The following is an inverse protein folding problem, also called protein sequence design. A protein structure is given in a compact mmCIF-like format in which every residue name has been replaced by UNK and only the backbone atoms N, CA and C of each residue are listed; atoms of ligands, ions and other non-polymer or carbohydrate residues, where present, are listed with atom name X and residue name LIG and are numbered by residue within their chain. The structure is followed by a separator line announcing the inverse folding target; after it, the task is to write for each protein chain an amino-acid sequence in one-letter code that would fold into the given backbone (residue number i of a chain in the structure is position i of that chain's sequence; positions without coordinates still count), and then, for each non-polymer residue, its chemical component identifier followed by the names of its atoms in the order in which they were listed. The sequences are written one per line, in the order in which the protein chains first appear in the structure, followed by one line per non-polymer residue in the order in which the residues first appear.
data_IF_011530265323
#
_entry.id   IF_011530265323
#
_cell.length_a   1.000
_cell.length_b   1.000
_cell.length_c   1.000
_cell.angle_alpha   90.00
_cell.angle_beta   90.00
_cell.angle_gamma   90.00
#
_symmetry.space_group_name_H-M   'P 1'
#
loop_
_entity.id
_entity.type
_entity.pdbx_description
1 polymer ?
2 non-polymer ?
3 water ?
#
# COMPACT_ATOMS: atom_id res chain seq x y z
N UNK A 1 18.77 -11.16 -2.90
CA UNK A 1 18.19 -10.14 -2.01
C UNK A 1 18.48 -10.49 -0.55
N UNK A 2 18.46 -9.48 0.32
CA UNK A 2 18.95 -9.68 1.69
C UNK A 2 17.96 -10.44 2.55
N UNK A 3 18.45 -10.82 3.73
CA UNK A 3 17.65 -11.53 4.72
C UNK A 3 16.57 -10.62 5.30
N UNK A 4 16.91 -9.35 5.51
CA UNK A 4 15.98 -8.38 6.08
C UNK A 4 15.93 -7.17 5.15
N UNK A 5 14.71 -6.70 4.92
CA UNK A 5 14.48 -5.43 4.24
C UNK A 5 13.53 -4.64 5.10
N UNK A 6 13.81 -3.35 5.30
CA UNK A 6 12.90 -2.50 6.07
C UNK A 6 13.02 -1.11 5.46
N UNK A 7 12.06 -0.73 4.62
CA UNK A 7 12.12 0.56 3.96
C UNK A 7 11.97 1.72 4.92
N UNK A 8 11.45 1.49 6.13
CA UNK A 8 11.40 2.57 7.11
C UNK A 8 12.80 2.98 7.54
N UNK A 9 13.74 2.04 7.58
CA UNK A 9 15.11 2.36 7.96
C UNK A 9 15.86 3.10 6.87
N UNK A 10 15.43 3.01 5.62
CA UNK A 10 15.99 3.79 4.53
C UNK A 10 15.26 5.11 4.34
N UNK A 11 14.43 5.50 5.30
CA UNK A 11 13.71 6.76 5.23
C UNK A 11 12.76 6.86 4.04
N UNK A 12 12.18 5.74 3.60
CA UNK A 12 11.30 5.73 2.43
C UNK A 12 9.84 5.54 2.80
N UNK A 13 9.50 5.65 4.09
CA UNK A 13 8.15 5.42 4.55
C UNK A 13 7.73 6.60 5.40
N UNK A 14 6.57 7.15 5.10
CA UNK A 14 6.03 8.27 5.85
C UNK A 14 5.25 7.75 7.04
N UNK A 15 4.83 8.63 7.94
CA UNK A 15 4.12 8.17 9.13
C UNK A 15 2.86 7.39 8.74
N UNK A 16 2.47 6.51 9.66
CA UNK A 16 1.28 5.69 9.48
C UNK A 16 0.05 6.58 9.49
N UNK A 17 -0.86 6.30 8.57
CA UNK A 17 -2.08 7.09 8.47
C UNK A 17 -3.25 6.27 8.96
N UNK A 18 -4.38 6.97 9.13
CA UNK A 18 -5.63 6.32 9.49
C UNK A 18 -6.64 6.67 8.40
N UNK A 19 -7.05 5.64 7.65
CA UNK A 19 -8.03 5.90 6.61
C UNK A 19 -9.39 6.27 7.18
N UNK A 20 -9.64 6.00 8.46
CA UNK A 20 -10.96 6.35 8.95
C UNK A 20 -12.02 5.37 8.44
N UNK A 21 -13.28 5.82 8.42
CA UNK A 21 -14.33 4.87 8.07
C UNK A 21 -14.40 4.62 6.56
N UNK A 22 -13.79 5.48 5.78
CA UNK A 22 -13.81 5.39 4.33
C UNK A 22 -13.04 4.18 3.84
N UNK A 23 -13.62 3.47 2.86
CA UNK A 23 -12.99 2.31 2.26
C UNK A 23 -11.95 2.70 1.23
N UNK A 24 -10.96 3.45 1.68
CA UNK A 24 -9.94 4.05 0.83
C UNK A 24 -8.59 3.36 0.97
N UNK A 25 -8.56 2.16 1.55
CA UNK A 25 -7.30 1.45 1.73
C UNK A 25 -6.52 1.35 0.44
N UNK A 26 -7.22 1.12 -0.68
CA UNK A 26 -6.55 1.02 -1.98
C UNK A 26 -5.77 2.29 -2.30
N UNK A 27 -6.28 3.47 -1.91
CA UNK A 27 -5.55 4.70 -2.17
C UNK A 27 -4.38 4.86 -1.22
N UNK A 28 -4.58 4.54 0.07
CA UNK A 28 -3.49 4.61 1.02
C UNK A 28 -2.37 3.68 0.61
N UNK A 29 -2.74 2.45 0.24
CA UNK A 29 -1.78 1.47 -0.24
C UNK A 29 -0.96 2.02 -1.41
N UNK A 30 -1.65 2.52 -2.44
CA UNK A 30 -0.97 3.05 -3.60
C UNK A 30 -0.03 4.18 -3.21
N UNK A 31 -0.49 5.05 -2.32
CA UNK A 31 0.33 6.19 -1.96
C UNK A 31 1.61 5.76 -1.27
N UNK A 32 1.57 4.73 -0.41
CA UNK A 32 2.85 4.48 0.25
C UNK A 32 3.84 3.93 -0.77
N UNK A 33 3.37 3.25 -1.83
CA UNK A 33 4.32 2.82 -2.84
C UNK A 33 4.87 4.02 -3.62
N UNK A 34 4.04 5.04 -3.84
CA UNK A 34 4.52 6.23 -4.52
C UNK A 34 5.49 7.00 -3.63
N UNK A 35 5.13 7.19 -2.35
CA UNK A 35 6.07 7.81 -1.43
C UNK A 35 7.40 7.07 -1.41
N UNK A 36 7.35 5.73 -1.44
CA UNK A 36 8.57 4.96 -1.37
C UNK A 36 9.42 5.12 -2.62
N UNK A 37 8.81 4.97 -3.80
CA UNK A 37 9.59 5.03 -5.04
C UNK A 37 10.12 6.44 -5.30
N UNK A 38 9.38 7.49 -4.93
CA UNK A 38 9.92 8.84 -5.10
C UNK A 38 11.14 9.03 -4.21
N UNK A 39 11.08 8.56 -2.97
CA UNK A 39 12.25 8.67 -2.11
C UNK A 39 13.42 7.86 -2.66
N UNK A 40 13.15 6.66 -3.15
CA UNK A 40 14.21 5.80 -3.66
C UNK A 40 14.89 6.45 -4.86
N UNK A 41 14.12 7.08 -5.76
CA UNK A 41 14.72 7.67 -6.95
C UNK A 41 15.25 9.08 -6.72
N UNK A 42 14.61 9.88 -5.87
CA UNK A 42 14.98 11.29 -5.77
C UNK A 42 15.66 11.64 -4.47
N UNK A 43 15.63 10.76 -3.47
CA UNK A 43 16.18 11.07 -2.17
C UNK A 43 15.28 11.87 -1.28
N UNK A 44 14.15 12.36 -1.78
CA UNK A 44 13.19 13.15 -1.02
C UNK A 44 12.03 12.26 -0.59
N UNK A 45 11.75 12.26 0.70
CA UNK A 45 10.53 11.64 1.20
C UNK A 45 9.47 12.72 1.31
N UNK A 46 8.39 12.56 0.56
CA UNK A 46 7.23 13.45 0.64
C UNK A 46 6.00 12.61 0.93
N UNK A 47 4.96 13.28 1.40
CA UNK A 47 3.65 12.63 1.52
C UNK A 47 2.77 13.05 0.36
N UNK A 48 2.05 12.11 -0.19
CA UNK A 48 1.22 12.37 -1.35
C UNK A 48 -0.23 12.08 -0.99
N UNK A 49 -1.12 12.50 -1.89
CA UNK A 49 -2.52 12.64 -1.55
C UNK A 49 -3.27 11.34 -1.80
N UNK A 50 -3.66 10.67 -0.72
CA UNK A 50 -4.66 9.62 -0.85
C UNK A 50 -5.98 10.21 -1.35
N UNK A 51 -6.30 11.41 -0.88
CA UNK A 51 -7.59 12.01 -1.23
C UNK A 51 -7.70 12.17 -2.74
N UNK A 52 -6.60 12.56 -3.38
CA UNK A 52 -6.64 12.80 -4.81
C UNK A 52 -7.01 11.52 -5.55
N UNK A 53 -6.43 10.39 -5.14
CA UNK A 53 -6.79 9.12 -5.76
C UNK A 53 -8.22 8.77 -5.47
N UNK A 54 -8.64 8.93 -4.20
CA UNK A 54 -10.03 8.75 -3.82
C UNK A 54 -10.96 9.49 -4.76
N UNK A 55 -10.67 10.77 -4.98
CA UNK A 55 -11.54 11.65 -5.74
C UNK A 55 -11.46 11.38 -7.23
N UNK A 56 -10.28 11.01 -7.71
CA UNK A 56 -9.97 11.09 -9.13
C UNK A 56 -9.88 9.77 -9.84
N UNK A 57 -9.76 8.65 -9.13
CA UNK A 57 -9.68 7.35 -9.80
C UNK A 57 -11.10 6.91 -10.14
N UNK A 58 -11.49 7.12 -11.40
CA UNK A 58 -12.84 6.81 -11.85
C UNK A 58 -13.08 5.30 -11.98
N UNK A 59 -12.02 4.48 -12.02
CA UNK A 59 -12.25 3.03 -12.07
C UNK A 59 -12.44 2.45 -10.67
N UNK A 60 -12.09 3.19 -9.62
CA UNK A 60 -12.34 2.77 -8.26
C UNK A 60 -13.66 3.37 -7.78
N UNK A 61 -14.06 3.00 -6.57
CA UNK A 61 -15.40 3.32 -6.06
C UNK A 61 -15.34 4.19 -4.82
N UNK A 62 -14.33 5.05 -4.73
CA UNK A 62 -14.25 5.99 -3.64
C UNK A 62 -14.13 5.29 -2.31
N UNK A 63 -14.98 5.68 -1.37
CA UNK A 63 -14.96 5.07 -0.05
C UNK A 63 -15.58 3.68 -0.03
N UNK A 64 -16.11 3.22 -1.16
CA UNK A 64 -16.67 1.88 -1.23
C UNK A 64 -15.65 0.87 -1.70
N UNK A 65 -14.41 1.30 -1.90
CA UNK A 65 -13.36 0.39 -2.32
C UNK A 65 -12.80 0.79 -3.67
N UNK A 66 -11.76 0.09 -4.05
CA UNK A 66 -11.09 0.40 -5.29
C UNK A 66 -9.89 -0.47 -5.50
N UNK A 67 -9.10 -0.07 -6.47
CA UNK A 67 -8.03 -0.91 -6.99
C UNK A 67 -6.71 -0.19 -6.87
N UNK A 68 -5.77 -0.72 -6.10
CA UNK A 68 -4.42 -0.16 -6.10
C UNK A 68 -3.85 0.02 -7.50
N UNK A 69 -4.08 -0.96 -8.39
CA UNK A 69 -3.49 -0.86 -9.72
C UNK A 69 -4.09 0.30 -10.52
N UNK A 70 -5.39 0.56 -10.33
CA UNK A 70 -6.03 1.72 -10.96
C UNK A 70 -5.44 3.01 -10.45
N UNK A 71 -5.36 3.14 -9.13
CA UNK A 71 -4.76 4.34 -8.54
C UNK A 71 -3.34 4.53 -9.04
N UNK A 72 -2.58 3.43 -9.13
CA UNK A 72 -1.20 3.56 -9.56
C UNK A 72 -1.12 3.96 -11.03
N UNK A 73 -2.07 3.46 -11.83
CA UNK A 73 -2.09 3.84 -13.25
C UNK A 73 -2.39 5.33 -13.39
N UNK A 74 -3.24 5.87 -12.52
CA UNK A 74 -3.61 7.28 -12.62
C UNK A 74 -2.43 8.17 -12.28
N UNK A 75 -1.58 7.76 -11.35
CA UNK A 75 -0.41 8.57 -11.03
C UNK A 75 0.64 8.44 -12.15
N UNK A 76 0.68 7.29 -12.83
CA UNK A 76 1.56 7.14 -13.98
C UNK A 76 1.07 7.97 -15.16
N UNK A 77 -0.25 8.08 -15.31
CA UNK A 77 -0.82 8.75 -16.46
C UNK A 77 -0.92 10.25 -16.26
N UNK A 78 -1.13 10.68 -15.02
CA UNK A 78 -1.27 12.11 -14.73
C UNK A 78 -0.22 12.54 -13.72
N UNK A 79 -0.33 12.12 -12.48
CA UNK A 79 0.56 12.54 -11.43
C UNK A 79 -0.22 12.58 -10.15
N UNK A 80 0.41 13.14 -9.12
CA UNK A 80 -0.20 13.19 -7.80
C UNK A 80 0.30 14.45 -7.11
N UNK A 81 -0.52 14.98 -6.22
CA UNK A 81 -0.17 16.18 -5.48
C UNK A 81 0.34 15.80 -4.10
N UNK A 82 1.07 16.74 -3.49
CA UNK A 82 1.45 16.59 -2.10
C UNK A 82 0.21 16.44 -1.24
N UNK A 83 0.34 15.62 -0.19
CA UNK A 83 -0.74 15.46 0.76
C UNK A 83 -1.16 16.80 1.36
N UNK A 84 -0.19 17.66 1.65
CA UNK A 84 -0.48 18.96 2.24
C UNK A 84 -1.35 19.82 1.32
N UNK A 85 -1.19 19.66 0.00
CA UNK A 85 -1.96 20.42 -0.98
C UNK A 85 -3.37 19.88 -1.11
N UNK A 86 -3.52 18.59 -0.89
CA UNK A 86 -4.74 17.86 -1.20
C UNK A 86 -4.98 16.93 -0.03
N UNK A 87 -5.27 17.48 1.14
CA UNK A 87 -5.27 16.67 2.36
C UNK A 87 -6.42 15.69 2.37
N UNK A 88 -6.29 14.71 3.26
CA UNK A 88 -7.28 13.66 3.39
C UNK A 88 -8.50 14.16 4.14
N UNK A 89 -9.67 13.92 3.58
CA UNK A 89 -10.92 14.30 4.22
C UNK A 89 -11.79 13.10 4.56
N UNK A 90 -11.46 11.91 4.07
CA UNK A 90 -12.17 10.72 4.49
C UNK A 90 -13.50 10.54 3.80
N UNK A 91 -13.76 11.32 2.77
CA UNK A 91 -14.99 11.23 2.01
C UNK A 91 -14.61 11.51 0.57
N UNK A 92 -15.26 10.80 -0.35
CA UNK A 92 -15.03 11.10 -1.75
C UNK A 92 -15.70 12.41 -2.10
N UNK A 93 -14.93 13.30 -2.72
CA UNK A 93 -15.50 14.53 -3.24
C UNK A 93 -15.17 14.53 -4.72
N UNK A 94 -15.21 15.68 -5.35
CA UNK A 94 -14.88 15.71 -6.76
C UNK A 94 -13.37 15.84 -6.94
N UNK A 95 -12.91 15.40 -8.10
CA UNK A 95 -11.48 15.45 -8.41
C UNK A 95 -11.04 16.90 -8.55
N UNK A 96 -10.15 17.32 -7.65
CA UNK A 96 -9.72 18.71 -7.59
C UNK A 96 -8.28 18.89 -8.03
N UNK A 97 -7.75 17.93 -8.81
CA UNK A 97 -6.36 18.00 -9.24
C UNK A 97 -6.05 19.32 -9.95
N UNK A 98 -6.95 19.76 -10.83
CA UNK A 98 -6.67 20.93 -11.65
C UNK A 98 -6.61 22.19 -10.79
N UNK A 99 -7.45 22.25 -9.76
CA UNK A 99 -7.50 23.40 -8.88
C UNK A 99 -6.25 23.49 -8.01
N UNK A 100 -5.49 22.41 -7.90
CA UNK A 100 -4.38 22.32 -6.97
C UNK A 100 -3.06 22.65 -7.63
N UNK A 101 -3.07 23.16 -8.85
CA UNK A 101 -1.84 23.49 -9.53
C UNK A 101 -1.10 22.28 -10.04
N UNK A 102 0.18 22.47 -10.38
CA UNK A 102 0.94 21.39 -11.00
C UNK A 102 1.07 20.19 -10.09
N UNK A 103 1.09 19.01 -10.69
CA UNK A 103 1.32 17.79 -9.93
C UNK A 103 2.68 17.86 -9.25
N UNK A 104 2.77 17.24 -8.07
CA UNK A 104 4.04 17.20 -7.36
C UNK A 104 4.95 16.09 -7.84
N UNK A 105 4.39 14.98 -8.31
CA UNK A 105 5.19 13.83 -8.71
C UNK A 105 4.40 13.00 -9.69
N UNK A 106 5.12 12.14 -10.40
CA UNK A 106 4.59 11.52 -11.60
C UNK A 106 5.38 10.22 -11.74
N UNK A 107 4.69 9.11 -11.96
CA UNK A 107 5.40 7.85 -12.16
C UNK A 107 5.35 7.46 -13.63
N UNK A 108 6.07 6.39 -13.96
CA UNK A 108 6.19 5.99 -15.36
C UNK A 108 5.37 4.76 -15.70
N UNK A 109 4.84 4.06 -14.72
CA UNK A 109 3.98 2.94 -15.01
C UNK A 109 3.70 2.13 -13.76
N UNK A 110 3.02 1.00 -13.98
CA UNK A 110 2.59 0.07 -12.95
C UNK A 110 2.97 -1.34 -13.38
N UNK A 111 3.56 -2.12 -12.47
CA UNK A 111 3.80 -3.52 -12.76
C UNK A 111 3.05 -4.39 -11.76
N UNK A 112 2.64 -5.57 -12.20
CA UNK A 112 2.08 -6.56 -11.30
C UNK A 112 3.18 -7.54 -10.89
N UNK A 113 3.15 -7.94 -9.64
CA UNK A 113 4.00 -9.03 -9.18
C UNK A 113 3.30 -10.32 -9.61
N UNK A 114 4.07 -11.29 -10.10
CA UNK A 114 3.50 -12.59 -10.40
C UNK A 114 2.73 -13.10 -9.19
N UNK A 115 1.43 -13.37 -9.31
CA UNK A 115 0.65 -13.74 -8.14
C UNK A 115 1.02 -15.13 -7.63
N UNK A 116 0.67 -15.35 -6.36
CA UNK A 116 0.79 -16.67 -5.73
C UNK A 116 2.23 -17.15 -5.70
N UNK A 117 3.17 -16.22 -5.58
CA UNK A 117 4.59 -16.51 -5.69
C UNK A 117 5.30 -15.70 -4.61
N UNK A 118 5.63 -16.36 -3.51
CA UNK A 118 6.24 -15.64 -2.40
C UNK A 118 7.55 -15.00 -2.83
N UNK A 119 8.37 -15.73 -3.57
CA UNK A 119 9.67 -15.21 -3.95
C UNK A 119 9.57 -13.98 -4.82
N UNK A 120 8.61 -13.96 -5.74
CA UNK A 120 8.43 -12.79 -6.60
C UNK A 120 8.05 -11.58 -5.76
N UNK A 121 7.21 -11.78 -4.75
CA UNK A 121 6.83 -10.67 -3.89
C UNK A 121 8.04 -10.16 -3.12
N UNK A 122 8.80 -11.07 -2.52
CA UNK A 122 9.98 -10.65 -1.75
C UNK A 122 10.96 -9.91 -2.64
N UNK A 123 11.18 -10.42 -3.85
CA UNK A 123 12.09 -9.74 -4.74
C UNK A 123 11.63 -8.31 -5.01
N UNK A 124 10.32 -8.12 -5.19
CA UNK A 124 9.81 -6.77 -5.43
C UNK A 124 9.99 -5.89 -4.21
N UNK A 125 9.68 -6.43 -3.02
CA UNK A 125 9.83 -5.65 -1.79
C UNK A 125 11.26 -5.22 -1.59
N UNK A 126 12.22 -6.08 -1.93
CA UNK A 126 13.61 -5.68 -1.79
C UNK A 126 13.97 -4.51 -2.67
N UNK A 127 13.17 -4.25 -3.70
CA UNK A 127 13.40 -3.12 -4.59
C UNK A 127 12.62 -1.87 -4.21
N UNK A 128 11.44 -2.03 -3.63
CA UNK A 128 10.59 -0.89 -3.31
C UNK A 128 9.35 -1.38 -2.55
N UNK A 129 8.69 -0.51 -1.80
CA UNK A 129 7.41 -0.88 -1.20
C UNK A 129 6.41 -1.30 -2.27
N UNK A 130 5.58 -2.26 -1.92
CA UNK A 130 4.69 -2.90 -2.87
C UNK A 130 3.30 -2.85 -2.30
N UNK A 131 2.32 -2.57 -3.15
CA UNK A 131 0.93 -2.65 -2.78
C UNK A 131 0.48 -4.12 -2.80
N UNK A 132 -0.08 -4.59 -1.71
CA UNK A 132 -0.53 -5.97 -1.59
C UNK A 132 -1.92 -5.96 -1.01
N UNK A 133 -2.63 -7.08 -1.19
CA UNK A 133 -3.96 -7.19 -0.62
C UNK A 133 -3.98 -8.39 0.32
N UNK A 134 -4.90 -8.35 1.26
CA UNK A 134 -5.06 -9.44 2.19
C UNK A 134 -6.49 -9.41 2.71
N UNK A 135 -6.86 -10.49 3.38
CA UNK A 135 -8.15 -10.57 4.06
C UNK A 135 -8.00 -9.95 5.43
N UNK A 136 -8.67 -8.83 5.64
CA UNK A 136 -8.60 -8.12 6.90
C UNK A 136 -9.89 -8.21 7.71
N UNK A 137 -10.91 -8.87 7.17
CA UNK A 137 -12.23 -8.92 7.80
C UNK A 137 -12.22 -9.72 9.10
N UNK A 138 -11.38 -10.74 9.22
CA UNK A 138 -11.39 -11.58 10.39
C UNK A 138 -11.02 -10.82 11.65
N UNK A 139 -11.67 -11.19 12.76
CA UNK A 139 -11.40 -10.54 14.03
C UNK A 139 -9.95 -10.72 14.46
N UNK A 140 -9.32 -11.84 14.11
CA UNK A 140 -7.93 -12.01 14.51
C UNK A 140 -7.05 -10.95 13.89
N UNK A 141 -7.24 -10.65 12.62
CA UNK A 141 -6.51 -9.55 12.02
C UNK A 141 -6.88 -8.23 12.67
N UNK A 142 -8.17 -7.98 12.87
CA UNK A 142 -8.56 -6.66 13.37
C UNK A 142 -8.03 -6.41 14.76
N UNK A 143 -8.01 -7.43 15.61
CA UNK A 143 -7.54 -7.31 16.97
C UNK A 143 -6.02 -7.52 17.08
N UNK A 144 -5.32 -7.62 15.96
CA UNK A 144 -3.87 -7.81 16.00
C UNK A 144 -3.19 -6.70 16.81
N UNK A 145 -2.37 -7.10 17.77
CA UNK A 145 -1.65 -6.10 18.54
C UNK A 145 -0.14 -6.26 18.45
N UNK A 146 0.36 -7.27 17.76
CA UNK A 146 1.79 -7.44 17.60
C UNK A 146 2.16 -8.90 17.47
N UNK A 147 3.41 -9.12 17.11
CA UNK A 147 3.89 -10.45 16.85
C UNK A 147 3.82 -10.78 15.37
N UNK A 148 4.31 -11.98 15.05
CA UNK A 148 4.20 -12.46 13.68
C UNK A 148 2.82 -13.07 13.52
N UNK A 149 2.04 -12.50 12.62
CA UNK A 149 0.66 -12.90 12.48
C UNK A 149 0.56 -14.08 11.53
N UNK A 150 -0.03 -15.17 12.01
CA UNK A 150 -0.21 -16.38 11.24
C UNK A 150 -1.66 -16.60 10.86
N UNK A 151 -2.54 -15.68 11.22
CA UNK A 151 -3.94 -15.91 11.10
C UNK A 151 -4.54 -16.19 12.47
N UNK A 152 -5.66 -16.88 12.49
CA UNK A 152 -6.38 -17.44 11.34
C UNK A 152 -6.96 -16.38 10.43
N UNK A 153 -7.00 -16.72 9.15
CA UNK A 153 -7.63 -15.91 8.14
C UNK A 153 -7.76 -16.76 6.89
N UNK A 154 -8.75 -16.42 6.08
CA UNK A 154 -8.92 -17.04 4.78
C UNK A 154 -8.20 -16.22 3.73
N UNK A 155 -8.55 -16.50 2.47
CA UNK A 155 -7.98 -15.78 1.34
C UNK A 155 -9.00 -14.88 0.65
N UNK A 156 -10.08 -14.52 1.35
CA UNK A 156 -11.08 -13.58 0.83
C UNK A 156 -10.56 -12.14 0.97
N UNK A 157 -9.59 -11.82 0.10
CA UNK A 157 -8.88 -10.56 0.25
C UNK A 157 -9.84 -9.39 0.09
N UNK A 158 -9.67 -8.38 0.95
CA UNK A 158 -10.64 -7.29 1.03
C UNK A 158 -9.97 -5.98 1.44
N UNK A 159 -8.65 -5.95 1.55
CA UNK A 159 -7.99 -4.81 2.18
C UNK A 159 -6.63 -4.66 1.55
N UNK A 160 -6.36 -3.48 0.99
CA UNK A 160 -5.07 -3.19 0.38
C UNK A 160 -4.17 -2.53 1.41
N UNK A 161 -2.94 -2.99 1.49
CA UNK A 161 -1.95 -2.42 2.40
C UNK A 161 -0.68 -2.32 1.58
N UNK A 162 0.45 -2.05 2.22
CA UNK A 162 1.70 -1.91 1.51
C UNK A 162 2.74 -2.72 2.24
N UNK A 163 3.45 -3.56 1.51
CA UNK A 163 4.57 -4.29 2.07
C UNK A 163 5.79 -3.41 1.97
N UNK A 164 6.39 -3.11 3.12
CA UNK A 164 7.53 -2.22 3.18
C UNK A 164 8.76 -2.94 3.71
N UNK A 165 8.69 -4.27 3.85
CA UNK A 165 9.85 -5.00 4.31
C UNK A 165 9.51 -6.45 4.46
N UNK A 166 10.52 -7.20 4.90
CA UNK A 166 10.34 -8.61 5.20
C UNK A 166 11.53 -9.07 6.02
N UNK A 167 11.38 -10.24 6.60
CA UNK A 167 12.45 -10.89 7.30
C UNK A 167 12.33 -12.36 6.99
N UNK A 168 13.13 -13.17 7.67
CA UNK A 168 13.10 -14.62 7.42
C UNK A 168 11.72 -15.24 7.52
N UNK A 169 10.90 -14.75 8.45
CA UNK A 169 9.64 -15.42 8.76
C UNK A 169 8.44 -14.48 8.64
N UNK A 170 8.58 -13.35 7.95
CA UNK A 170 7.48 -12.41 7.90
C UNK A 170 7.64 -11.45 6.76
N UNK A 171 6.51 -10.89 6.34
CA UNK A 171 6.47 -9.74 5.48
C UNK A 171 5.97 -8.57 6.32
N UNK A 172 6.66 -7.44 6.23
CA UNK A 172 6.35 -6.27 7.05
C UNK A 172 5.38 -5.38 6.29
N UNK A 173 4.25 -5.07 6.92
CA UNK A 173 3.13 -4.42 6.23
C UNK A 173 2.79 -3.13 6.96
N UNK A 174 2.71 -2.04 6.19
CA UNK A 174 2.15 -0.78 6.67
C UNK A 174 0.65 -0.80 6.47
N UNK A 175 -0.09 -0.74 7.55
CA UNK A 175 -1.54 -0.65 7.47
C UNK A 175 -1.95 0.81 7.56
N UNK A 176 -3.21 1.08 7.28
CA UNK A 176 -3.75 2.43 7.29
C UNK A 176 -4.81 2.58 8.35
N UNK A 177 -4.57 1.95 9.51
CA UNK A 177 -5.54 1.98 10.59
C UNK A 177 -5.03 2.78 11.77
N UNK A 178 -4.09 3.70 11.54
CA UNK A 178 -3.55 4.52 12.59
C UNK A 178 -2.44 3.82 13.36
N UNK A 179 -1.80 4.59 14.24
CA UNK A 179 -0.62 4.11 14.93
C UNK A 179 -0.98 3.25 16.12
N UNK A 180 -2.25 3.23 16.52
CA UNK A 180 -2.68 2.42 17.65
C UNK A 180 -2.92 0.96 17.30
N UNK A 181 -3.04 0.64 16.03
CA UNK A 181 -3.29 -0.73 15.63
C UNK A 181 -1.98 -1.47 15.40
N UNK A 182 -1.95 -2.74 15.78
CA UNK A 182 -0.80 -3.55 15.48
C UNK A 182 0.46 -3.00 16.11
N UNK A 183 1.57 -3.09 15.38
CA UNK A 183 2.86 -2.66 15.91
C UNK A 183 3.11 -1.24 15.43
N UNK A 184 2.53 -0.29 16.16
CA UNK A 184 2.61 1.13 15.79
C UNK A 184 2.09 1.36 14.37
N UNK A 185 1.06 0.59 14.00
CA UNK A 185 0.45 0.72 12.69
C UNK A 185 0.89 -0.33 11.69
N UNK A 186 1.86 -1.16 12.03
CA UNK A 186 2.41 -2.19 11.15
C UNK A 186 1.97 -3.56 11.62
N UNK A 187 2.02 -4.51 10.69
CA UNK A 187 1.85 -5.91 11.01
C UNK A 187 2.95 -6.69 10.32
N UNK A 188 3.50 -7.67 11.03
CA UNK A 188 4.38 -8.66 10.43
C UNK A 188 3.56 -9.91 10.19
N UNK A 189 3.44 -10.29 8.93
CA UNK A 189 2.64 -11.44 8.54
C UNK A 189 3.58 -12.57 8.16
N UNK A 190 3.28 -13.77 8.68
CA UNK A 190 4.17 -14.92 8.45
C UNK A 190 4.30 -15.22 6.96
N UNK A 191 5.51 -15.54 6.53
CA UNK A 191 5.75 -16.02 5.19
C UNK A 191 6.39 -17.42 5.29
N UNK A 192 6.60 -18.04 4.13
CA UNK A 192 7.28 -19.31 4.08
C UNK A 192 6.47 -20.50 4.55
N UNK A 193 5.15 -20.44 4.44
CA UNK A 193 4.30 -21.54 4.85
C UNK A 193 3.98 -22.51 3.72
N UNK A 194 4.43 -22.24 2.50
CA UNK A 194 4.10 -23.06 1.37
C UNK A 194 2.70 -22.85 0.84
N UNK A 195 1.83 -22.16 1.59
CA UNK A 195 0.55 -21.69 1.09
C UNK A 195 0.76 -20.74 -0.07
N UNK A 196 0.37 -21.17 -1.27
CA UNK A 196 0.56 -20.35 -2.46
C UNK A 196 -0.27 -19.07 -2.42
N UNK A 197 -1.36 -19.06 -1.67
CA UNK A 197 -2.14 -17.82 -1.55
C UNK A 197 -1.47 -16.79 -0.68
N UNK A 198 -0.49 -17.19 0.13
CA UNK A 198 0.02 -16.35 1.20
C UNK A 198 -0.91 -16.38 2.39
N UNK A 199 -0.44 -16.10 3.60
CA UNK A 199 -1.39 -16.15 4.69
C UNK A 199 -2.27 -14.92 4.59
N UNK A 200 -3.58 -15.11 4.83
CA UNK A 200 -4.62 -14.11 4.60
C UNK A 200 -4.66 -13.65 3.14
N UNK A 201 -4.21 -14.50 2.21
CA UNK A 201 -4.32 -14.20 0.79
C UNK A 201 -3.31 -13.19 0.31
N UNK A 202 -2.20 -13.00 1.04
CA UNK A 202 -1.27 -11.91 0.83
C UNK A 202 -0.65 -11.93 -0.56
N UNK A 203 -0.61 -13.07 -1.25
CA UNK A 203 0.04 -13.10 -2.56
C UNK A 203 -0.93 -12.97 -3.71
N UNK A 204 -2.18 -12.56 -3.42
CA UNK A 204 -3.23 -12.58 -4.43
C UNK A 204 -3.01 -11.53 -5.51
N UNK A 205 -2.67 -10.30 -5.13
CA UNK A 205 -2.74 -9.20 -6.10
C UNK A 205 -1.82 -8.07 -5.62
N UNK A 206 -0.62 -7.99 -6.20
CA UNK A 206 0.42 -7.11 -5.71
C UNK A 206 0.93 -6.26 -6.87
N UNK A 207 1.07 -4.96 -6.64
CA UNK A 207 1.45 -4.02 -7.68
C UNK A 207 2.43 -3.01 -7.14
N UNK A 208 3.29 -2.52 -8.01
CA UNK A 208 4.20 -1.47 -7.61
C UNK A 208 4.34 -0.47 -8.75
N UNK A 209 4.62 0.79 -8.43
CA UNK A 209 4.86 1.79 -9.47
C UNK A 209 6.27 1.68 -10.01
N UNK A 210 6.41 2.07 -11.26
CA UNK A 210 7.70 2.16 -11.92
C UNK A 210 8.04 3.63 -12.06
N UNK A 211 9.27 3.99 -11.73
CA UNK A 211 9.75 5.35 -11.91
C UNK A 211 11.17 5.32 -12.44
N UNK A 212 11.36 5.85 -13.64
CA UNK A 212 12.68 5.92 -14.27
C UNK A 212 13.49 7.07 -13.70
X LIG B 1 -10.88 -3.50 -0.97
X LIG B 1 -17.16 -2.49 -3.91
X LIG B 1 -11.03 -2.21 -0.66
X LIG B 1 -10.48 -3.98 -2.29
X LIG B 1 -11.49 -5.05 -2.70
X LIG B 1 -12.08 -3.77 -4.79
X LIG B 1 -14.25 -2.55 -4.24
X LIG B 1 -9.05 -4.52 -2.22
X LIG B 1 -8.17 -4.69 -4.58
X LIG B 1 -7.85 -6.80 -5.66
X LIG B 1 -18.46 -2.47 -4.23
X LIG B 1 -19.02 -1.12 -4.64
X LIG B 1 -10.55 -0.72 2.83
X LIG B 1 -14.96 -3.36 -3.17
X LIG B 1 -16.42 -3.68 -3.53
X LIG B 1 -8.64 -5.31 -3.44
X LIG B 1 -7.78 -5.42 -5.68
X LIG B 1 -8.29 -7.44 -4.53
X LIG B 1 -8.69 -6.70 -3.42
X LIG B 1 -10.31 -1.30 1.47
X LIG B 1 -11.50 -1.93 0.77
X LIG B 1 -13.44 -3.32 -5.28
X LIG B 1 -12.16 -4.87 -3.85
X LIG B 1 -10.75 -1.47 3.81
X LIG B 1 -10.50 0.51 2.91
X LIG B 1 -12.66 -1.13 0.83
X LIG B 1 -10.76 -1.29 -1.44
X LIG B 1 -11.66 -6.06 -2.00
X LIG B 1 -19.16 -3.49 -4.20
#
# INVERSE_FOLDING_TARGET
IPEYVDWRQKGAVTPVKNQGSCGSCWAFSAVVTIEGIIKIRTGNLNEYSEQELLDCDRRSYGCNGGYPWSALQLVAQYGIHYRNTYPYEGVQRYCRSREKGPYAAKTDGVRQVQPYNEGALLYSIANQPVSVVLEAAGKDFQLYRGGIFVGPCGNKVDHAVAAVGYGPNYILIKNSWGTGWGENGYIRIKRGTGNSYGVCGLYTSSFYPVKN
A1BWT N1 N3 C4 C5 C7 C8 C10 C13 C15 C17 C20 C21 C1 C11 C12 C14 C16 C18 C19 C2 C3 C9 N2 O1 O2 O3 O4 O5 O6
#
